data_IF_711891353396
#
_entry.id   IF_711891353396
#
_cell.length_a   1.000
_cell.length_b   1.000
_cell.length_c   1.000
_cell.angle_alpha   90.00
_cell.angle_beta   90.00
_cell.angle_gamma   90.00
#
_symmetry.space_group_name_H-M   'P 1'
#
loop_
_entity.id
_entity.type
_entity.pdbx_description
1 polymer ?
#
# COMPACT_ATOMS: atom_id res chain seq x y z
N UNK A 1 -18.87 -3.01 -5.63
CA UNK A 1 -18.67 -3.45 -4.37
C UNK A 1 -17.70 -2.38 -3.71
N UNK A 2 -18.05 -2.56 -2.32
CA UNK A 2 -16.66 -1.53 -1.67
C UNK A 2 -16.00 -2.32 -0.72
N UNK A 3 -14.41 -2.02 -0.54
CA UNK A 3 -14.07 -2.99 -0.09
C UNK A 3 -12.41 -1.58 0.85
N UNK A 4 -11.86 -2.71 2.01
CA UNK A 4 -10.31 -1.84 2.40
C UNK A 4 -10.30 -3.34 2.78
N UNK A 5 -8.45 -3.17 2.83
CA UNK A 5 -7.60 -3.71 2.88
C UNK A 5 -6.04 -2.75 3.66
N UNK A 6 -5.88 -3.02 5.14
CA UNK A 6 -4.55 -2.48 5.56
C UNK A 6 -3.74 -3.32 5.64
N UNK A 7 -2.75 -3.02 5.60
CA UNK A 7 -1.51 -4.14 6.05
C UNK A 7 -0.43 -3.15 6.69
N UNK A 8 0.29 -3.61 7.85
CA UNK A 8 1.19 -3.15 8.62
C UNK A 8 2.21 -4.27 8.10
N UNK A 9 3.49 -3.48 7.46
CA UNK A 9 5.03 -4.10 6.78
C UNK A 9 6.15 -3.00 7.20
N UNK A 10 7.27 -3.10 7.01
CA UNK A 10 8.62 -2.62 7.35
C UNK A 10 8.86 -2.49 5.72
N UNK A 11 9.46 -0.98 5.09
CA UNK A 11 9.90 -0.69 4.31
C UNK A 11 11.55 -1.10 4.93
N UNK A 12 12.51 -1.27 4.05
CA UNK A 12 13.86 -1.25 4.09
C UNK A 12 14.79 0.01 3.45
N UNK A 13 15.84 0.24 3.81
CA UNK A 13 16.29 1.23 3.12
C UNK A 13 16.97 1.82 1.90
N UNK A 14 16.55 -0.09 1.28
CA UNK A 14 16.40 -0.13 -0.31
C UNK A 14 15.15 0.49 -1.07
N UNK A 15 14.31 0.27 -0.28
CA UNK A 15 12.85 0.71 -1.18
C UNK A 15 11.92 -0.79 -1.29
N UNK A 16 12.42 -1.77 -0.68
CA UNK A 16 11.73 -2.75 -0.48
C UNK A 16 10.90 -3.01 0.95
N UNK A 17 9.80 -4.33 0.96
CA UNK A 17 9.27 -4.30 1.91
C UNK A 17 10.08 -5.65 2.61
N UNK A 18 10.05 -5.84 3.74
CA UNK A 18 10.39 -6.86 4.62
C UNK A 18 9.43 -7.52 4.55
N UNK A 19 9.22 -8.92 3.81
CA UNK A 19 8.07 -9.75 3.70
C UNK A 19 7.97 -10.48 4.66
N UNK A 20 8.80 -10.74 5.47
CA UNK A 20 8.81 -11.06 7.22
C UNK A 20 7.81 -10.23 7.89
N UNK A 21 7.62 -9.43 7.89
CA UNK A 21 6.51 -8.09 8.67
C UNK A 21 5.26 -7.84 8.28
N UNK A 22 5.23 -8.53 6.88
CA UNK A 22 3.83 -8.41 6.07
C UNK A 22 2.17 -8.74 6.90
N UNK A 23 1.78 -7.88 7.95
CA UNK A 23 0.25 -8.02 8.36
C UNK A 23 -0.52 -8.00 8.33
N UNK A 24 -1.77 -8.40 8.09
CA UNK A 24 -2.96 -7.35 7.92
C UNK A 24 -3.50 -7.11 9.21
N UNK A 25 -3.50 -5.59 9.05
CA UNK A 25 -4.33 -4.48 10.11
C UNK A 25 -5.67 -4.67 10.29
N UNK A 26 -6.09 -4.76 9.04
CA UNK A 26 -7.38 -4.50 8.70
C UNK A 26 -8.20 -4.67 7.86
N UNK A 27 -9.46 -5.32 7.35
CA UNK A 27 -9.89 -6.38 6.36
C UNK A 27 -11.31 -5.90 6.40
N UNK A 28 -12.14 -5.51 5.22
CA UNK A 28 -13.62 -5.63 5.05
C UNK A 28 -14.02 -5.99 3.63
N UNK A 29 -12.38 -6.79 2.59
CA UNK A 29 -12.36 -7.56 1.46
C UNK A 29 -11.32 -8.68 1.51
N UNK A 30 -11.55 -9.70 2.17
CA UNK A 30 -10.80 -10.61 2.63
C UNK A 30 -9.70 -11.40 0.89
N UNK A 31 -11.26 -11.87 0.13
CA UNK A 31 -10.89 -12.41 -1.47
C UNK A 31 -9.55 -11.63 -1.77
N UNK A 32 -9.70 -10.20 -1.87
CA UNK A 32 -8.67 -9.31 -2.20
C UNK A 32 -7.47 -9.37 -1.76
N UNK A 33 -7.08 -9.93 -0.20
CA UNK A 33 -5.69 -9.97 0.53
C UNK A 33 -4.68 -10.56 -0.09
N UNK A 34 -4.68 -11.66 -0.89
CA UNK A 34 -3.79 -12.86 -1.39
C UNK A 34 -3.17 -12.10 -3.08
N UNK A 35 -3.99 -11.23 -3.43
CA UNK A 35 -3.83 -10.33 -4.83
C UNK A 35 -2.71 -9.23 -4.16
N UNK A 36 -3.41 -8.30 -3.14
CA UNK A 36 -2.67 -6.95 -2.81
C UNK A 36 -1.42 -6.92 -2.05
N UNK A 37 -1.69 -8.35 -1.28
CA UNK A 37 -0.07 -8.47 -1.02
C UNK A 37 0.65 -9.45 -1.70
N UNK A 38 0.75 -10.18 -2.59
CA UNK A 38 1.70 -9.94 -3.91
C UNK A 38 1.68 -8.58 -4.49
N UNK A 39 1.04 -7.42 -4.70
CA UNK A 39 1.43 -6.79 -5.35
C UNK A 39 2.32 -5.55 -4.35
N UNK A 40 1.99 -5.94 -2.94
CA UNK A 40 3.47 -4.90 -2.05
C UNK A 40 4.58 -5.84 -2.43
N UNK A 41 4.65 -7.31 -1.98
CA UNK A 41 6.05 -7.76 -2.48
C UNK A 41 6.55 -7.60 -3.51
N UNK A 42 6.14 -7.05 -4.66
CA UNK A 42 6.72 -6.95 -5.96
C UNK A 42 7.30 -5.55 -6.04
N UNK A 43 6.24 -4.86 -5.17
CA UNK A 43 6.44 -2.99 -5.10
C UNK A 43 7.67 -2.38 -4.72
N UNK A 44 8.33 -1.29 -5.51
CA UNK A 44 9.44 -0.69 -4.58
C UNK A 44 8.36 0.44 -4.52
N UNK A 45 9.47 0.66 -2.85
CA UNK A 45 8.71 2.07 -2.62
C UNK A 45 9.88 2.81 -2.20
N UNK A 46 10.07 4.62 -2.09
CA UNK A 46 10.44 5.45 -1.66
C UNK A 46 11.07 4.80 -0.27
N UNK A 47 11.99 4.50 0.22
CA UNK A 47 12.72 4.86 1.56
C UNK A 47 12.24 5.93 2.43
N UNK A 48 12.20 5.66 3.65
CA UNK A 48 12.15 6.64 4.58
C UNK A 48 13.75 7.75 4.72
N UNK A 49 13.74 8.77 4.69
CA UNK A 49 15.14 9.81 4.85
C UNK A 49 15.32 10.06 6.68
N UNK A 50 16.20 9.59 7.15
CA UNK A 50 16.50 10.48 8.16
C UNK A 50 17.85 11.27 8.11
N UNK A 51 17.61 12.55 8.21
CA UNK A 51 19.11 13.29 8.21
C UNK A 51 19.55 12.99 6.46
N UNK A 52 19.03 13.10 6.10
CA UNK A 52 19.48 12.55 4.19
C UNK A 52 19.61 11.15 4.13
N UNK A 53 19.73 10.20 5.11
CA UNK A 53 19.88 8.79 5.21
C UNK A 53 18.49 7.51 4.66
N UNK A 54 19.36 7.03 3.72
CA UNK A 54 17.46 6.12 3.88
C UNK A 54 17.61 5.04 4.96
N UNK A 55 16.89 4.92 5.97
CA UNK A 55 16.43 4.29 6.75
C UNK A 55 15.18 3.13 6.96
N UNK A 56 15.08 1.87 7.42
CA UNK A 56 14.37 1.00 7.69
C UNK A 56 12.89 2.06 8.34
N UNK A 57 11.47 1.64 7.84
CA UNK A 57 10.43 2.65 8.67
C UNK A 57 9.20 1.70 8.00
N UNK A 58 8.70 1.04 9.59
CA UNK A 58 7.51 0.58 9.92
C UNK A 58 6.33 1.67 9.17
N UNK A 59 5.52 0.99 8.71
CA UNK A 59 4.08 1.91 7.53
C UNK A 59 2.38 1.19 7.45
N UNK A 60 2.08 1.52 7.32
CA UNK A 60 0.45 1.08 7.48
C UNK A 60 -0.15 2.02 5.99
N UNK A 61 -0.01 0.36 4.69
CA UNK A 61 -0.50 0.88 3.63
C UNK A 61 -2.01 0.39 3.50
N UNK A 62 -2.63 1.82 3.14
CA UNK A 62 -4.09 1.02 2.84
C UNK A 62 -4.66 1.01 1.32
N UNK A 63 -5.25 -0.19 1.05
CA UNK A 63 -5.89 -0.17 -0.32
C UNK A 63 -7.68 0.40 0.05
N UNK A 64 -8.23 1.34 -0.51
CA UNK A 64 -9.85 1.52 -0.76
C UNK A 64 -10.23 0.62 -2.33
N UNK A 65 -11.05 -0.11 -1.84
CA UNK A 65 -11.13 -1.26 -3.26
C UNK A 65 -12.26 -0.40 -3.87
N UNK A 66 -12.43 -0.15 -4.96
CA UNK A 66 -13.94 1.03 -5.23
C UNK A 66 -14.43 -0.67 -6.61
N UNK A 67 -15.07 -1.41 -6.75
CA UNK A 67 -15.50 -2.05 -7.55
C UNK A 67 -16.86 -1.17 -8.29
N UNK A 68 -16.05 -0.26 -8.87
CA UNK A 68 -16.83 0.61 -9.90
C UNK A 68 -16.49 -0.55 -11.69
N UNK A 69 -17.65 -0.81 -11.72
CA UNK A 69 -16.92 -2.08 -13.11
C UNK A 69 -15.64 -1.74 -13.76
N UNK A 70 -14.40 -2.65 -13.39
CA UNK A 70 -13.23 -2.67 -13.68
C UNK A 70 -12.44 -1.80 -14.32
N UNK A 71 -12.28 -0.26 -14.15
CA UNK A 71 -12.33 0.82 -14.71
C UNK A 71 -10.95 0.98 -13.73
N UNK A 72 -10.65 1.19 -12.51
CA UNK A 72 -9.74 1.22 -12.23
C UNK A 72 -9.09 0.97 -10.69
N UNK A 73 -8.01 1.10 -10.58
CA UNK A 73 -7.20 0.33 -9.11
C UNK A 73 -6.39 1.58 -8.28
N UNK A 74 -7.22 2.20 -6.94
CA UNK A 74 -6.53 3.36 -6.74
C UNK A 74 -5.69 3.12 -4.98
N UNK A 75 -4.41 3.04 -5.38
CA UNK A 75 -3.57 2.85 -3.92
C UNK A 75 -3.33 4.27 -3.42
N UNK A 76 -3.66 4.05 -2.17
CA UNK A 76 -3.56 4.86 -1.26
C UNK A 76 -2.43 4.78 -0.04
N UNK A 77 -1.15 5.31 -0.33
CA UNK A 77 -0.09 5.04 0.57
C UNK A 77 0.06 6.59 1.88
N UNK A 78 -0.11 6.18 2.99
CA UNK A 78 -0.24 7.00 4.01
C UNK A 78 0.97 6.80 4.83
N UNK A 79 1.74 7.37 5.02
CA UNK A 79 2.87 7.58 6.19
C UNK A 79 2.38 8.43 7.43
N UNK A 80 1.54 7.40 7.99
CA UNK A 80 1.55 7.99 9.60
C UNK A 80 2.38 8.64 10.18
N UNK A 81 3.06 9.64 9.75
CA UNK A 81 4.14 10.73 10.96
C UNK A 81 3.33 11.64 11.92
N UNK A 82 3.43 11.92 12.85
CA UNK A 82 2.71 12.49 14.19
C UNK A 82 2.46 14.14 13.43
N UNK A 83 3.24 14.12 12.27
CA UNK A 83 2.71 15.66 11.16
C UNK A 83 2.24 15.47 10.35
N UNK A 84 1.12 16.36 10.02
CA UNK A 84 -0.22 15.91 9.16
C UNK A 84 0.55 16.15 7.65
N UNK A 85 0.78 14.76 7.15
CA UNK A 85 1.71 15.06 5.52
C UNK A 85 0.54 14.29 4.83
N UNK A 86 -0.19 14.80 3.45
CA UNK A 86 -1.41 14.47 2.65
C UNK A 86 -0.73 13.23 1.98
N UNK A 87 -1.84 11.93 2.32
CA UNK A 87 -1.18 10.55 2.15
C UNK A 87 -0.92 10.67 0.42
N UNK A 88 -0.10 9.99 0.07
CA UNK A 88 -0.31 9.52 -1.65
C UNK A 88 -1.10 8.91 -2.33
N UNK A 89 -1.58 9.35 -2.98
CA UNK A 89 -2.93 8.87 -3.72
C UNK A 89 -2.44 8.44 -5.20
N UNK A 90 -2.51 7.22 -5.51
CA UNK A 90 -2.26 6.84 -6.86
C UNK A 90 -3.08 6.17 -7.45
N UNK A 91 -4.05 6.64 -8.61
CA UNK A 91 -4.79 5.95 -9.30
C UNK A 91 -4.26 5.33 -10.48
N UNK A 92 -4.38 4.01 -10.43
CA UNK A 92 -4.38 3.47 -12.28
C UNK A 92 -5.48 3.16 -13.13
N UNK A 93 -6.03 3.43 -13.82
CA UNK A 93 -7.01 3.37 -15.06
C UNK A 93 -6.48 2.38 -15.60
N UNK A 94 -7.28 1.32 -15.57
CA UNK A 94 -7.27 0.11 -16.77
C UNK A 94 -8.58 0.34 -17.30
N UNK A 95 -8.74 0.44 -18.82
CA UNK A 95 -10.00 -0.15 -19.80
C UNK A 95 -9.72 -1.35 -19.47
N UNK A 96 -10.89 -1.95 -18.78
CA UNK A 96 -11.51 -3.07 -18.77
C UNK A 96 -11.85 -3.59 -20.79
N UNK A 97 -11.11 -4.41 -20.74
CA UNK A 97 -11.38 -5.16 -21.57
C UNK A 97 -12.44 -6.58 -21.49
N UNK A 98 -13.48 -6.07 -22.76
CA UNK A 98 -14.54 -6.82 -22.71
C UNK A 98 -15.00 -8.19 -22.79
#
# INVERSE_FOLDING_TARGET
MHGSVAYTLVVTATGEIDRSTVRVYSSTAKNWEPVLKRALEEARFRPASDSGRAVRARVLVGFDIRAEGFAGLCLVVAVRSSAAEKPLQFCYEGKGGE
#
